data_IF_745579994240
#
_entry.id   IF_745579994240
#
_cell.length_a   1.000
_cell.length_b   1.000
_cell.length_c   1.000
_cell.angle_alpha   90.00
_cell.angle_beta   90.00
_cell.angle_gamma   90.00
#
_symmetry.space_group_name_H-M   'P 1'
#
loop_
_entity.id
_entity.type
_entity.pdbx_description
1 polymer ?
#
# COMPACT_ATOMS: atom_id res chain seq x y z
N UNK A 1 0.65 -4.86 13.96
CA UNK A 1 2.25 -5.39 12.73
C UNK A 1 1.53 -6.61 11.99
N UNK A 2 0.61 -7.16 12.05
CA UNK A 2 -0.02 -7.82 10.97
C UNK A 2 -0.78 -7.10 9.66
N UNK A 3 -1.53 -6.29 10.24
CA UNK A 3 -2.80 -5.22 9.78
C UNK A 3 -1.45 -4.66 8.66
N UNK A 4 -0.28 -4.38 9.42
CA UNK A 4 0.97 -3.29 8.39
C UNK A 4 1.41 -4.30 6.99
N UNK A 5 2.12 -5.21 7.91
CA UNK A 5 2.86 -6.49 6.60
C UNK A 5 1.31 -6.32 5.45
N UNK A 6 0.04 -6.56 5.64
CA UNK A 6 -0.65 -6.96 4.77
C UNK A 6 -1.04 -5.46 4.04
N UNK A 7 -0.82 -4.29 4.47
CA UNK A 7 -0.82 -3.10 3.80
C UNK A 7 0.03 -2.96 2.82
N UNK A 8 1.01 -2.93 3.32
CA UNK A 8 2.77 -2.65 2.95
C UNK A 8 2.67 -3.79 2.01
N UNK A 9 2.49 -5.35 1.83
CA UNK A 9 2.65 -6.03 0.55
C UNK A 9 1.96 -5.95 -0.23
N UNK A 10 0.53 -5.19 0.18
CA UNK A 10 -0.50 -4.77 -1.36
C UNK A 10 -0.29 -4.07 -1.84
N UNK A 11 0.29 -2.42 -1.17
CA UNK A 11 0.60 -1.52 -2.06
C UNK A 11 2.21 -1.66 -2.64
N UNK A 12 3.16 -2.52 -2.01
CA UNK A 12 4.22 -2.65 -2.94
C UNK A 12 3.88 -3.62 -3.99
N UNK A 13 3.16 -4.49 -3.82
CA UNK A 13 2.80 -5.18 -5.15
C UNK A 13 2.10 -4.87 -6.32
N UNK A 14 1.13 -3.65 -5.95
CA UNK A 14 0.55 -2.85 -6.70
C UNK A 14 1.61 -1.80 -7.27
N UNK A 15 2.48 -1.42 -6.76
CA UNK A 15 4.05 -0.81 -7.38
C UNK A 15 4.12 0.35 -6.69
N UNK A 16 3.40 0.80 -5.73
CA UNK A 16 3.81 2.03 -4.50
C UNK A 16 4.32 1.70 -3.53
N UNK A 17 5.66 1.88 -4.09
CA UNK A 17 7.06 1.56 -2.99
C UNK A 17 6.91 2.65 -1.79
N UNK A 18 6.47 3.62 -1.99
CA UNK A 18 6.15 4.81 -1.06
C UNK A 18 5.38 4.65 -0.11
N UNK A 19 4.27 4.17 -0.53
CA UNK A 19 2.78 3.99 0.22
C UNK A 19 3.76 2.97 1.13
N UNK A 20 4.24 1.46 0.28
CA UNK A 20 4.25 0.78 1.32
C UNK A 20 5.40 0.80 2.28
N UNK A 21 6.22 1.59 2.13
CA UNK A 21 7.37 2.53 3.14
C UNK A 21 6.51 2.91 3.78
N UNK A 22 5.76 3.92 3.76
CA UNK A 22 5.09 4.16 5.02
C UNK A 22 4.15 3.46 5.90
N UNK A 23 3.24 2.54 5.43
CA UNK A 23 2.81 1.57 5.83
C UNK A 23 3.45 0.76 6.76
N UNK A 24 5.13 0.60 6.42
CA UNK A 24 5.74 -0.10 7.63
C UNK A 24 6.66 0.46 8.57
N UNK A 25 6.77 2.06 8.16
CA UNK A 25 7.67 2.96 8.70
C UNK A 25 6.86 3.02 10.04
N UNK A 26 5.37 3.40 10.43
CA UNK A 26 4.78 3.73 12.02
C UNK A 26 5.36 2.96 12.71
N UNK A 27 4.55 1.74 12.20
CA UNK A 27 4.46 0.63 13.19
C UNK A 27 6.10 0.10 13.30
N UNK A 28 7.44 0.25 12.75
CA UNK A 28 8.52 -0.07 12.63
C UNK A 28 9.41 0.97 13.67
N UNK A 29 8.94 1.94 13.16
CA UNK A 29 9.29 3.04 14.73
C UNK A 29 9.20 2.84 16.18
N UNK A 30 8.19 1.93 16.58
CA UNK A 30 7.76 1.79 17.80
C UNK A 30 7.84 0.38 18.11
N UNK A 31 9.07 -0.29 17.08
CA UNK A 31 9.47 -1.24 18.06
C UNK A 31 10.71 -1.40 18.59
N UNK A 32 11.00 -2.21 19.61
CA UNK A 32 12.32 -2.23 20.08
C UNK A 32 13.40 -2.39 19.15
N UNK A 33 14.59 -1.84 19.73
CA UNK A 33 15.89 -2.29 18.23
C UNK A 33 16.03 -3.42 18.85
N UNK A 34 16.74 -4.05 17.16
CA UNK A 34 17.54 -5.39 17.38
C UNK A 34 16.50 -6.61 17.32
N UNK A 35 15.35 -6.17 17.81
CA UNK A 35 14.03 -7.52 17.66
C UNK A 35 13.82 -7.95 15.86
N UNK A 36 13.18 -9.59 16.10
CA UNK A 36 13.21 -9.89 14.69
C UNK A 36 12.04 -9.10 13.95
N UNK A 37 10.80 -8.45 14.36
CA UNK A 37 10.27 -7.63 13.53
C UNK A 37 10.29 -6.45 13.43
N UNK A 38 11.26 -5.40 14.24
CA UNK A 38 12.05 -4.62 13.66
C UNK A 38 12.64 -4.83 12.52
N UNK A 39 14.07 -5.77 12.78
CA UNK A 39 14.52 -6.22 11.31
C UNK A 39 13.52 -6.35 10.12
N UNK A 40 12.75 -7.03 10.31
CA UNK A 40 11.50 -7.37 9.33
C UNK A 40 11.14 -5.92 8.75
N UNK A 41 10.28 -5.21 9.07
CA UNK A 41 10.14 -3.82 9.00
C UNK A 41 11.04 -2.87 8.31
N UNK A 42 12.22 -2.82 8.89
CA UNK A 42 13.18 -2.28 8.28
C UNK A 42 14.06 -3.00 6.75
N UNK A 43 13.67 -3.94 6.75
CA UNK A 43 14.42 -4.90 5.70
C UNK A 43 13.19 -4.68 4.64
N UNK A 44 12.14 -4.70 4.75
CA UNK A 44 10.99 -4.25 3.98
C UNK A 44 11.36 -3.44 3.74
N UNK A 45 11.21 -1.95 4.47
CA UNK A 45 11.53 -0.70 4.24
C UNK A 45 12.17 -0.34 3.16
N UNK A 46 13.14 -0.80 3.54
CA UNK A 46 14.80 -0.95 2.53
C UNK A 46 14.60 -1.28 1.32
N UNK A 47 13.98 -2.77 1.08
CA UNK A 47 13.74 -3.07 -0.20
C UNK A 47 12.58 -2.26 -1.03
N UNK A 48 11.35 -1.58 -0.36
CA UNK A 48 10.80 -0.39 -0.99
C UNK A 48 11.67 0.28 -1.60
N UNK A 49 12.43 0.82 -0.94
CA UNK A 49 13.27 2.34 -0.99
C UNK A 49 14.22 1.64 -2.24
N UNK A 50 15.15 0.45 -2.27
CA UNK A 50 16.09 -0.22 -3.15
C UNK A 50 15.01 -0.11 -4.74
N UNK A 51 13.48 -0.63 -4.79
CA UNK A 51 12.87 -1.13 -5.80
C UNK A 51 12.69 0.41 -6.46
N UNK A 52 11.87 1.42 -5.46
CA UNK A 52 11.83 2.75 -6.05
C UNK A 52 13.55 3.32 -6.50
N UNK A 53 14.38 3.42 -5.63
CA UNK A 53 15.57 4.00 -6.54
C UNK A 53 16.02 3.38 -8.25
N UNK A 54 15.86 2.09 -8.00
CA UNK A 54 16.30 0.89 -9.16
C UNK A 54 15.21 1.50 -10.68
N UNK A 55 14.12 2.04 -10.15
CA UNK A 55 13.10 2.47 -10.97
C UNK A 55 13.47 3.42 -11.98
N UNK A 56 14.02 4.33 -10.81
CA UNK A 56 14.76 6.34 -11.38
C UNK A 56 16.01 5.98 -11.84
N UNK A 57 16.82 4.42 -11.86
CA UNK A 57 17.86 3.97 -12.27
C UNK A 57 19.08 4.94 -11.42
N UNK A 58 18.77 4.97 -10.55
CA UNK A 58 19.54 5.72 -8.92
C UNK A 58 20.28 4.31 -8.53
N UNK A 59 21.08 3.25 -9.83
CA UNK A 59 21.83 2.36 -9.23
C UNK A 59 22.40 2.20 -7.74
N UNK A 60 23.44 3.22 -7.67
CA UNK A 60 24.20 3.21 -6.18
C UNK A 60 23.03 3.21 -5.09
N UNK A 61 22.26 4.27 -5.24
CA UNK A 61 21.15 3.98 -4.18
C UNK A 61 20.34 2.51 -3.92
N UNK A 62 19.78 1.81 -5.15
CA UNK A 62 19.09 0.60 -5.19
C UNK A 62 20.10 -0.39 -4.67
N UNK A 63 21.82 -0.12 -5.00
CA UNK A 63 22.36 -1.33 -4.83
C UNK A 63 22.99 -1.08 -2.95
N UNK A 64 23.26 -0.30 -2.75
CA UNK A 64 23.33 0.02 -1.64
C UNK A 64 22.15 -0.23 -0.39
N UNK A 65 20.91 -0.09 -0.69
CA UNK A 65 19.54 0.14 -0.19
C UNK A 65 19.46 -1.66 -0.23
N UNK A 66 19.68 -2.33 -1.56
CA UNK A 66 19.42 -3.60 -1.42
C UNK A 66 20.17 -4.64 -0.68
N UNK A 67 21.53 -4.05 -0.61
CA UNK A 67 22.43 -4.91 0.51
C UNK A 67 22.14 -4.59 1.89
N UNK A 68 21.52 -3.32 2.33
CA UNK A 68 21.25 -3.03 3.34
C UNK A 68 19.77 -3.79 3.92
N UNK A 69 18.94 -3.98 3.26
CA UNK A 69 17.77 -4.68 3.54
C UNK A 69 18.08 -6.54 3.18
N UNK A 70 19.15 -6.97 2.74
CA UNK A 70 19.54 -8.35 2.40
C UNK A 70 20.06 -8.61 4.18
N UNK A 71 20.76 -7.15 4.96
CA UNK A 71 21.69 -7.80 5.91
C UNK A 71 20.39 -7.89 6.98
N UNK A 72 19.25 -6.95 7.21
CA UNK A 72 18.13 -7.51 8.26
C UNK A 72 17.89 -8.49 7.92
N UNK A 73 17.55 -8.75 6.96
CA UNK A 73 16.49 -10.23 7.01
C UNK A 73 17.40 -11.44 6.60
N UNK A 74 18.79 -10.78 6.67
CA UNK A 74 19.55 -12.51 6.83
C UNK A 74 19.80 -13.59 8.14
N UNK A 75 19.02 -12.65 9.56
CA UNK A 75 18.82 -13.33 10.49
C UNK A 75 17.70 -14.11 11.07
N UNK A 76 17.12 -13.49 9.77
CA UNK A 76 15.04 -13.71 10.24
C UNK A 76 14.85 -15.34 9.60
N UNK A 77 14.20 -16.18 10.13
CA UNK A 77 13.74 -17.61 9.19
C UNK A 77 13.26 -16.77 7.60
N UNK A 78 13.21 -18.64 6.93
CA UNK A 78 12.56 -18.50 5.70
C UNK A 78 11.31 -18.04 5.75
N UNK A 79 10.45 -17.90 6.13
CA UNK A 79 9.00 -17.82 6.34
C UNK A 79 8.70 -16.54 7.83
N UNK A 80 9.37 -15.83 8.16
CA UNK A 80 9.32 -15.35 9.57
C UNK A 80 7.93 -14.34 9.00
N UNK A 81 6.88 -14.15 10.60
CA UNK A 81 6.07 -13.56 10.19
C UNK A 81 5.12 -14.12 8.89
N UNK A 82 5.25 -15.12 8.06
CA UNK A 82 4.29 -15.66 6.83
C UNK A 82 4.76 -15.19 5.57
N UNK A 83 5.77 -14.23 5.76
CA UNK A 83 6.22 -13.55 4.50
C UNK A 83 7.26 -14.79 3.95
N UNK A 84 7.96 -14.56 2.84
CA UNK A 84 8.76 -14.98 1.74
C UNK A 84 9.68 -14.61 2.02
N UNK A 85 10.44 -14.46 3.21
CA UNK A 85 11.84 -14.00 3.37
C UNK A 85 12.80 -13.97 2.77
N UNK A 86 13.18 -16.13 2.38
CA UNK A 86 13.98 -15.97 1.67
C UNK A 86 14.15 -16.33 0.04
N UNK A 87 12.83 -15.52 -0.52
CA UNK A 87 12.60 -14.98 -2.03
C UNK A 87 13.67 -13.74 -1.67
N UNK A 88 12.94 -13.13 -0.73
CA UNK A 88 13.03 -11.77 -0.52
C UNK A 88 14.86 -11.40 -0.51
N UNK A 89 15.74 -11.82 0.11
CA UNK A 89 17.07 -11.84 0.46
C UNK A 89 17.34 -12.83 -0.71
N UNK A 90 17.14 -13.91 -1.37
CA UNK A 90 17.50 -14.02 -2.74
C UNK A 90 17.62 -12.82 -3.98
N UNK A 91 16.46 -12.30 -3.83
CA UNK A 91 16.43 -11.42 -4.89
C UNK A 91 17.63 -9.93 -4.56
N UNK A 92 17.49 -9.30 -2.93
CA UNK A 92 17.97 -8.49 -2.66
C UNK A 92 19.43 -8.63 -3.28
N UNK A 93 19.92 -9.86 -3.03
CA UNK A 93 21.30 -9.67 -3.40
C UNK A 93 21.74 -9.81 -4.55
N UNK A 94 20.82 -10.32 -5.50
CA UNK A 94 21.17 -9.93 -6.96
C UNK A 94 20.88 -8.56 -7.29
N UNK A 95 19.93 -7.74 -6.67
CA UNK A 95 19.62 -6.49 -6.83
C UNK A 95 21.22 -5.55 -6.51
N UNK A 96 21.00 -5.77 -5.32
CA UNK A 96 22.85 -5.31 -5.03
C UNK A 96 24.20 -5.83 -5.70
N UNK A 97 24.06 -6.83 -6.29
CA UNK A 97 25.47 -7.59 -7.38
C UNK A 97 25.21 -6.43 -8.62
N UNK A 98 23.58 -6.81 -9.26
CA UNK A 98 23.40 -6.10 -10.48
C UNK A 98 22.08 -5.33 -10.74
N UNK A 99 22.17 -4.00 -10.29
CA UNK A 99 20.86 -3.21 -9.92
C UNK A 99 19.91 -3.15 -11.75
N UNK A 100 20.98 -3.30 -12.60
CA UNK A 100 20.44 -3.09 -14.08
C UNK A 100 19.50 -3.91 -14.37
N UNK A 101 19.43 -5.23 -12.89
CA UNK A 101 18.88 -6.12 -13.41
C UNK A 101 17.29 -5.98 -12.99
N UNK A 102 17.18 -4.72 -12.58
CA UNK A 102 15.92 -4.34 -12.17
C UNK A 102 14.76 -3.88 -13.45
N UNK A 103 15.55 -3.33 -14.47
CA UNK A 103 15.15 -2.98 -15.62
C UNK A 103 14.43 -3.89 -16.73
N UNK A 104 15.53 -5.22 -16.40
CA UNK A 104 14.94 -7.14 -17.42
C UNK A 104 14.20 -7.57 -16.33
N UNK A 105 13.90 -7.25 -15.54
CA UNK A 105 12.61 -8.37 -14.74
C UNK A 105 11.43 -7.15 -14.05
N UNK A 106 10.62 -7.22 -13.50
CA UNK A 106 9.88 -7.11 -12.77
C UNK A 106 10.49 -7.06 -11.01
N UNK A 107 10.07 -6.11 -9.68
CA UNK A 107 9.99 -6.63 -8.73
C UNK A 107 9.58 -7.94 -7.82
N UNK A 108 10.57 -8.81 -7.08
CA UNK A 108 9.56 -9.88 -6.79
C UNK A 108 8.34 -9.45 -5.45
N UNK A 109 7.47 -9.90 -6.25
CA UNK A 109 6.42 -9.94 -5.22
C UNK A 109 6.23 -10.84 -4.03
N UNK A 110 5.69 -9.51 -2.92
CA UNK A 110 5.87 -9.76 -1.54
C UNK A 110 4.56 -10.84 -1.10
N UNK A 111 4.72 -11.95 -0.43
CA UNK A 111 3.84 -13.01 -0.15
C UNK A 111 3.57 -12.99 1.25
N UNK A 112 2.26 -12.64 1.76
CA UNK A 112 2.09 -13.29 2.78
C UNK A 112 1.26 -14.02 3.38
N UNK A 113 1.21 -15.26 3.97
CA UNK A 113 0.54 -16.34 4.22
C UNK A 113 0.31 -16.94 3.06
N UNK A 114 1.80 -17.04 1.95
CA UNK A 114 1.59 -17.92 0.52
C UNK A 114 0.87 -17.41 -0.18
N UNK A 115 0.08 -16.09 -0.40
CA UNK A 115 -0.44 -15.57 -1.38
C UNK A 115 0.51 -14.22 -1.79
N UNK A 116 0.20 -13.66 -2.96
CA UNK A 116 0.57 -12.62 -3.46
C UNK A 116 -0.34 -11.37 -3.49
N UNK A 117 -0.55 -10.55 -2.42
CA UNK A 117 -1.77 -9.54 -2.16
C UNK A 117 -1.68 -8.74 -2.92
N UNK A 118 -2.34 -8.01 -3.14
CA UNK A 118 -2.97 -6.83 -3.90
C UNK A 118 -4.45 -6.11 -3.33
N UNK A 119 -4.58 -4.55 -3.56
CA UNK A 119 -5.03 -4.22 -2.69
C UNK A 119 -6.76 -4.60 -2.70
N UNK A 120 -7.18 -5.52 -3.70
CA UNK A 120 -8.13 -6.31 -3.83
C UNK A 120 -8.50 -7.63 -2.97
N UNK A 121 -7.39 -7.81 -2.34
CA UNK A 121 -7.31 -9.01 -1.23
C UNK A 121 -7.16 -8.44 0.66
N UNK A 122 -7.56 -7.10 0.52
CA UNK A 122 -7.45 -6.11 1.65
C UNK A 122 -9.26 -6.17 1.99
N UNK A 123 -9.61 -5.99 3.58
CA UNK A 123 -10.19 -5.31 4.21
C UNK A 123 -10.59 -4.13 3.57
N UNK A 124 -11.68 -3.12 4.37
CA UNK A 124 -11.74 -2.12 3.44
C UNK A 124 -11.24 -1.21 4.47
N UNK A 125 -11.43 -1.34 6.05
CA UNK A 125 -10.38 -0.64 6.48
C UNK A 125 -8.97 -0.39 6.53
N UNK A 126 -8.07 -1.58 5.84
CA UNK A 126 -7.17 -1.89 5.21
C UNK A 126 -6.68 -0.75 3.87
N UNK A 127 -7.78 -0.95 3.16
CA UNK A 127 -7.96 -0.84 1.98
C UNK A 127 -8.16 1.03 2.07
N UNK A 128 -9.15 1.23 3.07
CA UNK A 128 -8.59 2.73 3.77
C UNK A 128 -7.49 3.01 3.86
N UNK A 129 -6.50 2.48 4.46
CA UNK A 129 -5.55 3.21 5.03
C UNK A 129 -4.05 3.06 3.81
N UNK A 130 -4.27 2.28 2.82
CA UNK A 130 -3.74 2.50 1.22
C UNK A 130 -4.30 3.99 1.52
N UNK A 131 -5.46 3.89 0.79
CA UNK A 131 -6.01 4.80 0.03
C UNK A 131 -5.83 6.02 0.38
N UNK A 132 -5.22 6.44 2.09
CA UNK A 132 -5.16 7.65 2.45
C UNK A 132 -3.22 7.92 2.66
N UNK A 133 -2.74 6.77 2.53
CA UNK A 133 -1.17 6.68 2.23
C UNK A 133 -0.84 7.25 0.27
N UNK A 134 -1.74 6.87 -0.24
CA UNK A 134 -1.14 7.41 -1.38
C UNK A 134 -1.69 8.73 -1.59
N UNK A 135 -2.97 9.29 -1.02
CA UNK A 135 -3.26 10.57 -0.98
C UNK A 135 -2.06 11.49 -0.55
N UNK A 136 -1.71 11.20 0.52
CA UNK A 136 -0.77 11.75 0.85
C UNK A 136 0.72 11.95 0.74
N UNK A 137 1.38 10.90 -0.17
CA UNK A 137 2.38 10.48 -0.90
C UNK A 137 2.36 11.08 -2.08
N UNK A 138 1.49 11.21 -3.01
CA UNK A 138 1.23 11.77 -4.25
C UNK A 138 0.18 13.35 -4.19
N UNK A 139 1.46 14.11 -4.50
CA UNK A 139 0.61 16.06 -4.22
C UNK A 139 -0.37 16.50 -5.04
N UNK A 140 -0.38 15.13 -5.95
CA UNK A 140 -1.59 15.24 -7.29
C UNK A 140 -2.60 15.09 -6.49
N UNK A 141 -3.10 14.46 -5.49
CA UNK A 141 -4.76 13.85 -4.97
C UNK A 141 -4.56 14.79 -3.10
N UNK A 142 -5.86 15.39 -3.49
CA UNK A 142 -6.23 15.81 -2.23
C UNK A 142 -6.55 14.73 -0.96
N UNK A 143 -5.80 14.92 0.12
CA UNK A 143 -6.47 13.57 0.83
C UNK A 143 -7.70 14.33 1.66
N UNK A 144 -8.12 15.18 2.00
CA UNK A 144 -9.74 15.58 2.19
C UNK A 144 -10.67 15.37 1.14
N UNK A 145 -10.44 14.97 0.06
CA UNK A 145 -11.20 14.38 -0.93
C UNK A 145 -11.04 12.64 -0.49
N UNK A 146 -10.25 12.02 -0.10
CA UNK A 146 -9.66 10.52 0.11
C UNK A 146 -10.72 10.84 1.18
N UNK A 147 -10.68 11.43 2.50
CA UNK A 147 -11.01 10.93 3.94
C UNK A 147 -12.73 11.07 3.63
N UNK A 148 -13.34 11.85 2.92
CA UNK A 148 -14.90 11.73 2.53
C UNK A 148 -15.42 10.75 1.89
N UNK A 149 -14.50 10.43 0.93
CA UNK A 149 -14.66 9.34 0.39
C UNK A 149 -14.94 7.76 0.93
N UNK A 150 -13.94 8.16 1.80
CA UNK A 150 -13.76 7.25 2.89
C UNK A 150 -15.01 6.89 3.76
N UNK A 151 -15.20 8.27 4.49
CA UNK A 151 -16.83 8.37 5.56
C UNK A 151 -17.57 7.58 4.73
N UNK A 152 -17.85 8.32 2.72
CA UNK A 152 -19.25 8.07 2.62
C UNK A 152 -19.00 6.27 2.26
N UNK A 153 -17.81 5.22 1.87
CA UNK A 153 -17.94 4.21 1.85
C UNK A 153 -18.41 3.67 2.96
N UNK A 154 -17.76 4.17 4.29
CA UNK A 154 -18.48 3.28 5.40
C UNK A 154 -20.10 3.57 5.75
N UNK A 155 -20.53 4.45 4.93
CA UNK A 155 -21.94 5.03 5.11
C UNK A 155 -22.42 4.23 4.08
N UNK A 156 -21.58 3.41 3.10
CA UNK A 156 -22.38 2.76 2.08
C UNK A 156 -22.50 0.98 2.86
N UNK A 157 -21.72 0.96 3.66
CA UNK A 157 -21.06 -0.62 4.29
C UNK A 157 -22.04 -0.83 5.46
N UNK A 158 -22.33 0.11 6.30
CA UNK A 158 -23.57 0.35 7.08
C UNK A 158 -22.53 -0.29 8.60
N UNK A 159 -22.75 -0.74 9.50
CA UNK A 159 -22.51 -1.32 11.00
C UNK A 159 -22.52 -2.83 10.71
N UNK A 160 -22.74 -3.29 9.44
CA UNK A 160 -22.07 -4.67 9.17
C UNK A 160 -20.82 -5.00 8.97
N UNK A 161 -19.99 -5.71 9.85
CA UNK A 161 -18.81 -6.27 9.75
C UNK A 161 -18.46 -7.23 8.99
N UNK A 162 -19.68 -7.98 8.67
CA UNK A 162 -19.42 -8.92 7.19
C UNK A 162 -18.39 -8.40 6.37
N UNK A 163 -17.61 -9.10 5.65
CA UNK A 163 -16.66 -8.73 4.62
C UNK A 163 -17.94 -8.46 3.84
N UNK A 164 -17.95 -7.63 2.81
CA UNK A 164 -18.95 -7.40 2.00
C UNK A 164 -18.67 -8.67 0.88
N UNK A 165 -19.50 -9.36 0.18
CA UNK A 165 -19.18 -10.10 -0.89
C UNK A 165 -18.90 -9.03 -2.06
N UNK A 166 -17.56 -9.26 -1.76
CA UNK A 166 -16.48 -7.81 -2.71
C UNK A 166 -16.72 -7.63 -4.06
N UNK A 167 -17.75 -9.08 -4.94
CA UNK A 167 -17.63 -8.76 -6.25
C UNK A 167 -19.02 -8.06 -6.94
N UNK A 168 -20.07 -7.95 -6.00
CA UNK A 168 -20.90 -7.24 -6.70
C UNK A 168 -20.76 -5.77 -6.26
N UNK A 169 -20.39 -5.31 -5.10
CA UNK A 169 -20.38 -3.76 -4.89
C UNK A 169 -19.12 -3.09 -5.24
N UNK A 170 -18.11 -3.70 -6.07
CA UNK A 170 -17.18 -3.15 -6.67
C UNK A 170 -17.20 -2.12 -7.92
N UNK A 171 -18.66 -2.23 -8.67
CA UNK A 171 -18.35 -1.79 -9.64
C UNK A 171 -19.49 -0.31 -9.56
N UNK A 172 -19.99 0.11 -8.04
CA UNK A 172 -20.92 1.22 -7.76
C UNK A 172 -20.55 1.40 -6.46
N UNK A 173 -20.62 3.03 -6.43
CA UNK A 173 -20.40 3.71 -4.85
C UNK A 173 -19.01 3.88 -4.83
N UNK A 174 -18.49 4.43 -3.47
CA UNK A 174 -17.49 5.19 -2.90
C UNK A 174 -16.60 4.03 -2.83
N UNK A 175 -16.95 2.93 -2.04
CA UNK A 175 -16.71 1.61 -2.26
C UNK A 175 -15.45 0.84 -3.17
N UNK A 176 -16.21 0.73 -3.92
CA UNK A 176 -15.73 0.10 -5.73
C UNK A 176 -14.41 1.41 -6.02
N UNK A 177 -15.27 2.76 -6.08
CA UNK A 177 -13.74 3.51 -6.50
C UNK A 177 -12.58 3.84 -5.71
N UNK A 178 -12.76 3.60 -4.35
CA UNK A 178 -11.36 3.59 -3.71
C UNK A 178 -10.50 2.30 -3.89
N UNK A 179 -10.98 1.23 -4.17
CA UNK A 179 -10.92 -0.18 -4.14
C UNK A 179 -9.72 0.14 -5.99
N UNK A 180 -10.97 0.89 -7.06
CA UNK A 180 -10.06 1.07 -8.29
C UNK A 180 -9.10 2.04 -8.22
N UNK A 181 -9.06 3.21 -7.11
CA UNK A 181 -7.90 3.99 -6.53
C UNK A 181 -7.09 3.52 -6.01
N UNK A 182 -7.11 2.33 -5.47
CA UNK A 182 -5.81 1.69 -4.51
C UNK A 182 -5.26 0.52 -5.76
N UNK A 183 -6.06 0.34 -6.50
CA UNK A 183 -5.44 -0.76 -7.26
C UNK A 183 -4.66 -0.23 -8.67
N UNK A 184 -5.34 0.66 -9.32
CA UNK A 184 -5.27 0.78 -10.78
C UNK A 184 -3.68 2.06 -10.68
N UNK A 185 -2.84 1.67 -10.41
CA UNK A 185 -1.42 2.96 -10.61
C UNK A 185 -1.33 3.97 -11.44
N UNK A 186 -1.71 3.14 -13.08
CA UNK A 186 -1.25 4.21 -14.26
C UNK A 186 -2.20 5.00 -14.57
N UNK A 187 -4.18 4.51 -13.94
CA UNK A 187 -4.79 5.22 -14.50
C UNK A 187 -5.35 5.88 -12.88
N UNK A 188 -4.82 6.07 -12.11
CA UNK A 188 -5.31 6.50 -10.71
C UNK A 188 -6.11 7.93 -10.70
N UNK A 189 -5.17 8.94 -11.32
CA UNK A 189 -5.50 10.13 -11.53
C UNK A 189 -6.93 10.40 -12.32
N UNK A 190 -7.09 9.29 -13.29
CA UNK A 190 -8.67 8.86 -14.23
C UNK A 190 -9.93 9.37 -12.74
N UNK A 191 -9.21 7.77 -12.27
CA UNK A 191 -10.07 7.35 -10.68
C UNK A 191 -10.52 8.45 -9.95
N UNK A 192 -9.42 9.56 -9.69
CA UNK A 192 -9.57 10.44 -8.79
C UNK A 192 -10.38 11.02 -8.61
N UNK A 193 -10.16 12.04 -10.09
CA UNK A 193 -10.83 12.97 -10.73
C UNK A 193 -12.64 12.53 -10.88
N UNK A 194 -12.63 11.35 -10.93
CA UNK A 194 -14.04 10.57 -11.02
C UNK A 194 -14.43 10.55 -9.45
N UNK A 195 -13.49 10.31 -8.39
CA UNK A 195 -13.77 10.06 -7.01
C UNK A 195 -13.97 11.78 -6.31
N UNK A 196 -13.33 12.60 -6.79
CA UNK A 196 -13.46 13.66 -6.54
C UNK A 196 -14.76 14.54 -6.94
N UNK A 197 -15.28 14.02 -7.82
CA UNK A 197 -16.50 14.54 -8.35
C UNK A 197 -17.45 14.16 -8.00
N UNK A 198 -17.45 12.72 -7.72
CA UNK A 198 -18.67 11.91 -6.42
C UNK A 198 -18.72 12.50 -5.05
N UNK A 199 -17.30 13.03 -4.54
CA UNK A 199 -17.27 13.35 -3.04
C UNK A 199 -18.01 14.89 -3.36
N UNK A 200 -17.72 16.18 -4.26
CA UNK A 200 -18.33 17.27 -4.45
C UNK A 200 -20.01 17.48 -4.39
N UNK A 201 -20.51 16.49 -5.25
CA UNK A 201 -21.71 16.15 -5.39
C UNK A 201 -22.72 15.68 -4.06
N UNK A 202 -21.75 14.62 -3.43
CA UNK A 202 -22.61 14.30 -1.86
C UNK A 202 -22.55 15.58 -0.85
N UNK A 203 -20.94 15.72 -0.88
CA UNK A 203 -21.01 17.16 -0.46
C UNK A 203 -22.01 18.41 -0.34
N UNK A 204 -22.30 18.76 -1.54
CA UNK A 204 -23.14 19.68 -2.31
C UNK A 204 -24.85 19.23 -1.89
N UNK A 205 -25.30 18.03 -1.76
CA UNK A 205 -26.56 17.25 -1.17
C UNK A 205 -26.83 17.49 0.02
N UNK A 206 -25.37 17.17 0.76
CA UNK A 206 -25.44 17.57 2.06
C UNK A 206 -26.10 19.05 2.56
N UNK A 207 -24.92 19.69 2.14
CA UNK A 207 -25.31 21.03 2.27
C UNK A 207 -26.98 21.48 2.07
N UNK A 208 -27.13 21.12 0.81
CA UNK A 208 -28.22 21.27 0.47
C UNK A 208 -29.91 20.89 1.59
N UNK A 209 -29.34 19.76 2.15
CA UNK A 209 -30.40 19.19 2.96
C UNK A 209 -30.08 19.97 4.34
N UNK A 210 -29.05 20.43 4.71
CA UNK A 210 -28.89 21.03 6.04
C UNK A 210 -29.20 22.57 6.37
N UNK A 211 -29.36 23.17 4.82
CA UNK A 211 -30.18 24.56 4.33
C UNK A 211 -31.58 24.47 4.34
N UNK A 212 -32.02 23.36 4.75
CA UNK A 212 -33.64 23.22 4.56
C UNK A 212 -34.13 23.26 6.29
N UNK A 213 -33.56 23.16 7.31
CA UNK A 213 -33.56 22.69 8.75
C UNK A 213 -33.13 24.09 9.43
N UNK A 214 -32.17 25.08 8.74
CA UNK A 214 -32.47 26.55 9.49
C UNK A 214 -33.38 27.58 8.73
#
# INVERSE_FOLDING_TARGET
>A
MQGALRIGTAAFNAGDHRAAHEAWEEPWLALESGTADERLLHGLIQYAAATHHARLRNWSGARRLAASAAAYLSALDDGYREMNVAAVRTHLRRLAADPEFAERRRPLSLQHDGAALTPADLSFEQLASVATLLAEEYEAFDATVVDDAIRYARGELGDDDSPPEVTATRSRGFVGMLFDFADTRDGRAVVYDRLSRHVERRRSRERDVDGLFE
#
